data_IF_648678270048
#
_entry.id   IF_648678270048
#
_cell.length_a   1.000
_cell.length_b   1.000
_cell.length_c   1.000
_cell.angle_alpha   90.00
_cell.angle_beta   90.00
_cell.angle_gamma   90.00
#
_symmetry.space_group_name_H-M   'P 1'
#
loop_
_entity.id
_entity.type
_entity.pdbx_description
1 polymer ?
#
# COMPACT_ATOMS: atom_id res chain seq x y z
N UNK A 1 -11.77 -17.39 -8.92
CA UNK A 1 -10.06 -17.42 -9.88
C UNK A 1 -9.35 -16.33 -9.90
N UNK A 2 -10.01 -14.90 -10.43
CA UNK A 2 -9.66 -13.45 -10.54
C UNK A 2 -8.49 -13.31 -10.07
N UNK A 3 -8.83 -12.86 -8.35
CA UNK A 3 -8.32 -12.71 -7.52
C UNK A 3 -7.05 -13.23 -7.22
N UNK A 4 -6.91 -14.68 -7.05
CA UNK A 4 -5.49 -15.67 -7.03
C UNK A 4 -4.75 -15.52 -8.24
N UNK A 5 -5.20 -14.95 -9.58
CA UNK A 5 -4.17 -14.68 -10.73
C UNK A 5 -3.28 -13.98 -9.71
N UNK A 6 -4.04 -12.81 -9.89
CA UNK A 6 -3.19 -11.20 -9.61
C UNK A 6 -2.59 -11.73 -8.46
N UNK A 7 -2.51 -12.32 -7.17
CA UNK A 7 -1.39 -12.44 -6.33
C UNK A 7 -0.37 -13.21 -6.75
N UNK A 8 -0.63 -13.89 -7.57
CA UNK A 8 0.44 -14.78 -8.31
C UNK A 8 1.76 -13.96 -9.25
N UNK A 9 0.81 -13.13 -9.99
CA UNK A 9 1.52 -12.15 -11.14
C UNK A 9 2.06 -11.17 -10.89
N UNK A 10 1.40 -10.62 -9.08
CA UNK A 10 2.19 -9.47 -8.15
C UNK A 10 3.32 -9.99 -7.78
N UNK A 11 3.45 -11.73 -7.03
CA UNK A 11 4.42 -12.26 -6.67
C UNK A 11 5.71 -12.57 -7.98
N UNK A 12 5.20 -12.53 -9.19
CA UNK A 12 6.60 -12.78 -10.56
C UNK A 12 6.76 -11.55 -10.28
N UNK A 13 6.05 -10.31 -10.32
CA UNK A 13 6.57 -9.08 -10.60
C UNK A 13 7.37 -8.46 -9.65
N UNK A 14 6.92 -8.96 -8.40
CA UNK A 14 7.81 -8.36 -7.29
C UNK A 14 9.35 -9.40 -7.19
N UNK A 15 9.00 -10.58 -7.55
CA UNK A 15 10.54 -11.32 -7.65
C UNK A 15 11.39 -11.17 -8.75
N UNK A 16 11.35 -10.20 -10.13
CA UNK A 16 11.41 -9.59 -11.16
C UNK A 16 12.10 -8.41 -10.49
N UNK A 17 11.36 -8.03 -9.97
CA UNK A 17 11.93 -6.36 -10.01
C UNK A 17 13.19 -6.15 -8.80
N UNK A 18 12.93 -7.36 -7.53
CA UNK A 18 14.53 -7.83 -6.81
C UNK A 18 15.35 -8.27 -7.59
N UNK A 19 15.02 -8.92 -8.68
CA UNK A 19 16.10 -9.68 -9.53
C UNK A 19 17.15 -8.95 -10.51
N UNK A 20 16.23 -7.94 -10.78
CA UNK A 20 16.66 -7.10 -11.88
C UNK A 20 17.28 -5.29 -11.16
N UNK A 21 17.24 -5.42 -9.99
CA UNK A 21 17.80 -4.57 -8.64
C UNK A 21 17.06 -3.45 -9.07
N UNK A 22 16.24 -3.40 -9.76
CA UNK A 22 14.67 -1.70 -9.80
C UNK A 22 14.00 -1.84 -8.33
N UNK A 23 14.10 -2.94 -7.46
CA UNK A 23 13.04 -2.56 -6.34
C UNK A 23 13.42 -1.79 -5.50
N UNK A 24 14.30 -0.28 -5.35
CA UNK A 24 14.24 0.72 -4.58
C UNK A 24 13.04 1.64 -5.30
N UNK A 25 12.70 1.82 -6.87
CA UNK A 25 12.32 2.56 -7.31
C UNK A 25 10.12 2.79 -6.36
N UNK A 26 10.25 4.06 -5.94
CA UNK A 26 9.34 4.08 -4.82
C UNK A 26 7.65 4.28 -5.85
N UNK A 27 8.24 4.40 -6.88
CA UNK A 27 6.43 4.07 -7.67
C UNK A 27 6.35 3.02 -7.77
N UNK A 28 7.16 1.80 -7.99
CA UNK A 28 7.17 0.38 -8.64
C UNK A 28 6.69 -0.24 -7.02
N UNK A 29 7.09 0.33 -5.99
CA UNK A 29 7.03 -0.03 -4.39
C UNK A 29 5.53 -0.05 -4.50
N UNK A 30 4.40 1.40 -4.60
CA UNK A 30 3.48 1.73 -4.60
C UNK A 30 2.78 1.09 -5.58
N UNK A 31 3.13 0.57 -6.67
CA UNK A 31 2.26 -0.31 -7.59
C UNK A 31 1.80 -1.55 -6.90
N UNK A 32 2.95 -2.01 -6.42
CA UNK A 32 2.81 -3.46 -5.78
C UNK A 32 1.70 -3.64 -4.51
N UNK A 33 2.57 -2.39 -3.72
CA UNK A 33 1.47 -2.13 -2.55
C UNK A 33 -0.45 -2.11 -3.26
N UNK A 34 -1.08 -1.14 -4.70
CA UNK A 34 -2.15 -1.38 -4.41
C UNK A 34 -2.55 -2.73 -5.56
N UNK A 35 -1.64 -3.31 -6.09
CA UNK A 35 -2.12 -4.57 -6.10
C UNK A 35 -2.24 -5.45 -5.35
N UNK A 36 -1.50 -5.55 -3.89
CA UNK A 36 -1.90 -6.87 -3.15
C UNK A 36 -2.92 -6.49 -2.34
N UNK A 37 -3.79 -5.00 -2.16
CA UNK A 37 -4.54 -4.12 -1.75
C UNK A 37 -6.08 -4.91 -2.62
N UNK A 38 -5.79 -4.64 -4.15
CA UNK A 38 -6.85 -5.20 -4.81
C UNK A 38 -6.80 -6.92 -4.87
N UNK A 39 -6.05 -7.47 -4.22
CA UNK A 39 -6.16 -8.96 -4.30
C UNK A 39 -6.44 -9.26 -2.88
N UNK A 40 -6.96 -8.63 -2.19
CA UNK A 40 -7.22 -8.67 -0.56
C UNK A 40 -6.38 -9.11 0.42
N UNK A 41 -5.32 -9.39 -0.26
CA UNK A 41 -4.14 -8.97 0.13
C UNK A 41 -3.37 -8.10 1.29
N UNK A 42 -4.25 -8.32 2.29
CA UNK A 42 -3.36 -6.65 3.36
C UNK A 42 -2.61 -6.86 4.04
N UNK A 43 -2.15 -8.26 4.48
CA UNK A 43 -0.90 -8.37 5.19
C UNK A 43 0.37 -8.26 4.02
N UNK A 44 0.14 -8.95 2.80
CA UNK A 44 0.78 -8.36 1.91
C UNK A 44 1.29 -6.98 1.62
N UNK A 45 0.30 -6.19 1.62
CA UNK A 45 0.37 -4.96 1.36
C UNK A 45 1.21 -4.38 1.87
N UNK A 46 0.87 -4.64 3.87
CA UNK A 46 1.58 -4.08 4.79
C UNK A 46 3.30 -4.55 5.17
N UNK A 47 3.25 -5.39 4.53
CA UNK A 47 4.88 -6.11 5.21
C UNK A 47 5.64 -5.41 4.00
N UNK A 48 5.50 -5.39 2.83
CA UNK A 48 5.68 -4.56 1.81
C UNK A 48 5.60 -2.92 2.65
N UNK A 49 4.64 -2.13 2.30
CA UNK A 49 4.83 -1.07 3.52
C UNK A 49 5.99 -0.28 4.05
N UNK A 50 5.65 -1.55 5.17
CA UNK A 50 6.92 -1.39 6.54
C UNK A 50 8.04 -1.81 6.21
N UNK A 51 8.54 -2.73 5.02
CA UNK A 51 10.03 -2.52 4.01
C UNK A 51 10.29 -1.31 3.00
N UNK A 52 9.60 -0.29 2.89
CA UNK A 52 10.10 0.79 2.21
C UNK A 52 10.80 1.75 3.08
N UNK A 53 12.18 1.63 2.60
CA UNK A 53 13.19 3.02 2.65
C UNK A 53 12.49 4.07 2.90
N UNK A 54 11.64 4.94 1.76
CA UNK A 54 11.34 6.02 1.56
C UNK A 54 9.83 5.68 1.03
N UNK A 55 8.59 6.85 1.64
CA UNK A 55 7.37 6.41 1.95
C UNK A 55 6.98 8.08 1.15
N UNK A 56 6.04 7.56 0.65
CA UNK A 56 5.16 9.42 0.30
C UNK A 56 4.19 9.44 0.26
N UNK A 57 3.48 10.30 0.09
CA UNK A 57 1.78 10.68 0.15
C UNK A 57 1.00 9.49 -0.29
N UNK A 58 1.38 8.70 -1.66
CA UNK A 58 0.77 7.58 -2.12
C UNK A 58 0.87 6.29 -1.80
N UNK A 59 1.98 6.09 -0.55
CA UNK A 59 2.16 5.20 0.23
C UNK A 59 1.47 4.68 1.30
N UNK A 60 1.34 6.25 1.82
CA UNK A 60 0.23 5.96 3.14
C UNK A 60 -1.33 5.90 2.58
N UNK A 61 -1.58 6.93 1.76
CA UNK A 61 -2.89 6.78 0.92
C UNK A 61 -3.77 5.47 0.80
N UNK A 62 -2.71 4.89 -0.01
CA UNK A 62 -2.92 3.56 -0.38
C UNK A 62 -3.42 2.21 0.91
N UNK A 63 -1.97 2.62 1.81
CA UNK A 63 -2.51 1.73 2.50
C UNK A 63 -3.78 2.39 3.57
N UNK A 64 -3.55 3.20 4.09
CA UNK A 64 -5.19 4.21 5.14
C UNK A 64 -6.43 3.80 3.75
N UNK A 65 -6.64 4.36 2.91
CA UNK A 65 -7.35 3.43 1.74
C UNK A 65 -7.77 1.68 2.24
N UNK A 66 -6.56 1.28 1.85
CA UNK A 66 -6.66 -0.30 2.06
C UNK A 66 -7.03 -0.73 3.38
N UNK A 67 -7.05 -0.32 4.75
CA UNK A 67 -7.64 -0.16 5.77
C UNK A 67 -8.76 -0.10 5.95
N UNK A 68 -9.31 1.01 5.43
CA UNK A 68 -11.13 1.62 5.42
C UNK A 68 -11.87 0.84 4.59
N UNK A 69 -11.43 0.05 3.29
CA UNK A 69 -12.19 -0.53 2.87
C UNK A 69 -12.03 -2.23 3.38
N UNK A 70 -11.44 -2.47 4.25
CA UNK A 70 -11.33 -3.40 5.26
C UNK A 70 -11.88 -3.41 6.66
N UNK A 71 -12.57 -2.36 6.67
CA UNK A 71 -13.22 -2.25 7.92
C UNK A 71 -12.38 -1.96 9.36
N UNK A 72 -10.96 -1.80 9.05
CA UNK A 72 -10.02 -1.72 10.29
C UNK A 72 -9.51 -0.47 10.30
N UNK A 73 -10.62 0.63 10.42
CA UNK A 73 -10.55 2.08 10.85
C UNK A 73 -9.68 2.59 11.98
N UNK A 74 -9.22 1.50 13.07
CA UNK A 74 -8.53 2.03 13.85
C UNK A 74 -7.07 1.63 12.96
N UNK A 75 -6.79 0.68 11.85
CA UNK A 75 -5.25 1.21 12.07
C UNK A 75 -5.22 2.36 10.52
N UNK A 76 -6.77 2.33 9.59
CA UNK A 76 -6.60 3.75 9.37
C UNK A 76 -5.99 4.97 10.15
N UNK A 77 -6.36 5.01 11.22
CA UNK A 77 -6.26 6.02 11.74
C UNK A 77 -5.03 6.21 12.52
N UNK A 78 -4.34 5.24 13.27
CA UNK A 78 -2.89 4.77 13.45
C UNK A 78 -2.28 5.12 12.53
N UNK A 79 -2.18 5.53 11.41
CA UNK A 79 -1.07 4.99 10.14
C UNK A 79 -1.43 6.48 9.68
N UNK A 80 -2.46 7.14 9.56
CA UNK A 80 -2.63 8.73 9.62
C UNK A 80 -2.16 9.33 10.89
N UNK A 81 -2.10 9.12 11.96
CA UNK A 81 -1.49 9.58 12.58
C UNK A 81 -0.54 9.51 12.85
N UNK A 82 0.56 8.55 12.39
CA UNK A 82 1.90 8.17 11.96
C UNK A 82 2.55 8.97 10.75
N UNK A 83 1.63 9.43 10.26
CA UNK A 83 1.94 9.98 8.46
C UNK A 83 2.91 11.44 8.59
N UNK A 84 4.19 11.46 8.37
CA UNK A 84 4.44 12.90 8.86
C UNK A 84 3.73 14.20 7.78
N UNK A 85 3.42 15.12 8.72
CA UNK A 85 2.01 16.50 8.55
C UNK A 85 2.75 16.79 6.85
N UNK A 86 3.63 17.09 6.31
CA UNK A 86 4.20 17.43 5.45
C UNK A 86 3.66 16.70 3.86
N UNK A 87 3.37 15.36 4.37
CA UNK A 87 2.94 14.06 3.46
C UNK A 87 1.67 14.49 3.51
N UNK A 88 0.81 15.05 4.62
CA UNK A 88 -0.44 14.78 4.83
C UNK A 88 -1.22 15.58 3.06
N UNK A 89 -2.38 15.26 2.84
CA UNK A 89 -3.07 15.84 1.75
C UNK A 89 -4.43 15.34 1.76
N UNK A 90 -5.06 15.94 0.83
CA UNK A 90 -6.40 16.11 0.59
C UNK A 90 -7.06 14.99 0.51
N UNK A 91 -6.36 13.96 -0.40
CA UNK A 91 -6.80 12.55 -0.55
C UNK A 91 -6.64 11.95 0.79
N UNK A 92 -5.61 12.26 1.50
CA UNK A 92 -5.56 11.61 3.62
C UNK A 92 -6.63 11.68 3.94
N UNK A 93 -7.28 12.90 3.84
CA UNK A 93 -8.49 13.37 4.68
C UNK A 93 -9.91 12.74 4.17
N UNK A 94 -10.04 12.72 3.24
CA UNK A 94 -10.76 12.55 2.63
C UNK A 94 -11.11 11.03 2.79
N UNK A 95 -10.34 10.14 2.84
CA UNK A 95 -10.21 8.89 3.16
C UNK A 95 -10.51 8.49 4.53
N UNK A 96 -10.08 9.16 5.51
CA UNK A 96 -10.95 9.01 6.91
C UNK A 96 -12.09 9.93 7.37
N UNK A 97 -12.65 9.91 6.02
CA UNK A 97 -13.97 10.60 6.10
C UNK A 97 -15.41 9.58 5.49
N UNK A 98 -14.26 9.00 4.42
CA UNK A 98 -15.36 7.89 3.74
C UNK A 98 -15.56 6.67 4.46
N UNK A 99 -14.78 6.10 5.34
CA UNK A 99 -15.12 5.24 6.44
C UNK A 99 -16.33 4.86 7.39
#
# INVERSE_FOLDING_TARGET
CSRLGFLKEGMQIHGFLRKAGIWSDLFLQNCLIGLYLKCGCLGFARQMFDRMPQRDSVSYNSMIDGYVKCGLIESARELFDLMPREKKNLITWNSMLSG
#
